data_IF_955298450113
#
_entry.id   IF_955298450113
#
_cell.length_a   1.000
_cell.length_b   1.000
_cell.length_c   1.000
_cell.angle_alpha   90.00
_cell.angle_beta   90.00
_cell.angle_gamma   90.00
#
_symmetry.space_group_name_H-M   'P 1'
#
loop_
_entity.id
_entity.type
_entity.pdbx_description
1 polymer ?
#
# COMPACT_ATOMS: atom_id res chain seq x y z
N UNK A 1 20.30 -8.82 -14.24
CA UNK A 1 19.59 -7.58 -14.17
C UNK A 1 21.08 -6.17 -14.19
N UNK A 2 21.91 -5.97 -13.48
CA UNK A 2 23.26 -5.11 -13.45
C UNK A 2 24.10 -5.68 -14.93
N UNK A 3 24.20 -6.69 -15.62
CA UNK A 3 24.75 -6.75 -16.73
C UNK A 3 23.30 -6.12 -17.60
N UNK A 4 22.77 -6.09 -17.49
CA UNK A 4 21.60 -5.38 -19.05
C UNK A 4 21.54 -4.22 -18.35
N UNK A 5 22.13 -3.35 -17.25
CA UNK A 5 22.36 -2.20 -17.52
C UNK A 5 23.62 -1.18 -17.93
N UNK A 6 24.92 -2.20 -17.42
CA UNK A 6 26.07 -2.01 -17.79
C UNK A 6 26.75 -2.22 -19.18
N UNK A 7 26.28 -3.14 -20.09
CA UNK A 7 26.05 -3.67 -21.49
C UNK A 7 25.46 -3.25 -22.26
N UNK A 8 24.04 -3.17 -22.53
CA UNK A 8 23.35 -2.56 -23.52
C UNK A 8 22.98 -1.11 -23.17
N UNK A 9 22.68 -0.65 -21.89
CA UNK A 9 22.46 0.96 -22.21
C UNK A 9 23.58 1.50 -21.27
N UNK A 10 24.88 0.95 -21.00
CA UNK A 10 25.53 1.47 -20.93
C UNK A 10 25.87 2.55 -19.30
N UNK A 11 25.18 2.32 -18.79
CA UNK A 11 24.58 2.73 -17.40
C UNK A 11 25.02 2.15 -16.73
N UNK A 12 26.47 3.13 -16.07
CA UNK A 12 27.25 2.15 -14.85
C UNK A 12 26.41 2.61 -13.13
N UNK A 13 26.68 1.73 -12.46
CA UNK A 13 26.08 1.47 -11.35
C UNK A 13 26.12 2.69 -10.05
N UNK A 14 27.43 3.35 -10.50
CA UNK A 14 27.75 4.69 -9.93
C UNK A 14 27.27 6.01 -10.30
N UNK A 15 26.54 5.65 -11.61
CA UNK A 15 25.94 6.79 -11.67
C UNK A 15 24.31 6.47 -11.91
N UNK A 16 23.92 5.68 -11.48
CA UNK A 16 22.45 5.27 -11.64
C UNK A 16 21.40 6.08 -11.10
N UNK A 17 22.06 6.13 -9.66
CA UNK A 17 21.14 7.86 -8.95
C UNK A 17 21.05 9.13 -9.47
N UNK A 18 21.79 9.11 -10.17
CA UNK A 18 21.73 10.66 -11.24
C UNK A 18 20.92 10.48 -12.73
N UNK A 19 20.12 9.33 -13.08
CA UNK A 19 19.51 9.10 -13.89
C UNK A 19 18.00 8.86 -13.53
N UNK A 20 17.04 10.06 -14.29
CA UNK A 20 15.62 9.57 -13.75
C UNK A 20 15.18 8.49 -14.60
N UNK A 21 14.39 8.04 -14.01
CA UNK A 21 13.10 6.90 -14.69
C UNK A 21 12.39 7.10 -16.02
N UNK A 22 12.53 8.12 -16.41
CA UNK A 22 12.28 8.42 -18.03
C UNK A 22 13.48 8.39 -18.61
N UNK A 23 14.37 8.99 -18.27
CA UNK A 23 15.87 8.84 -19.01
C UNK A 23 16.34 7.10 -19.02
N UNK A 24 15.99 6.12 -17.91
CA UNK A 24 16.24 4.95 -18.43
C UNK A 24 14.99 4.28 -19.19
N UNK A 25 13.79 4.63 -19.32
CA UNK A 25 12.79 3.90 -20.20
C UNK A 25 13.26 4.11 -21.75
N UNK A 26 13.05 5.51 -21.90
CA UNK A 26 13.83 6.13 -23.55
C UNK A 26 15.20 5.18 -23.53
N UNK A 27 16.10 5.58 -22.79
CA UNK A 27 17.55 4.56 -23.47
C UNK A 27 17.16 3.17 -23.60
N UNK A 28 16.18 2.14 -22.71
CA UNK A 28 15.69 1.10 -23.25
C UNK A 28 14.83 1.43 -24.65
N UNK A 29 13.64 2.05 -24.60
CA UNK A 29 12.90 1.90 -25.88
C UNK A 29 13.83 1.94 -26.99
N UNK A 30 15.13 3.07 -26.65
CA UNK A 30 16.08 3.14 -28.21
C UNK A 30 16.40 2.01 -28.19
N UNK A 31 16.95 0.98 -27.29
CA UNK A 31 17.81 -0.04 -27.49
C UNK A 31 16.77 -1.18 -27.87
N UNK A 32 15.50 -1.78 -27.56
CA UNK A 32 14.47 -2.31 -27.72
C UNK A 32 14.00 -2.24 -29.35
N UNK A 33 14.48 -0.95 -30.08
CA UNK A 33 13.76 -0.10 -31.08
C UNK A 33 14.97 -0.75 -32.07
N UNK A 34 15.89 -0.73 -31.96
CA UNK A 34 17.05 -0.95 -32.90
C UNK A 34 17.40 -2.54 -32.51
N UNK A 35 17.35 -3.44 -31.69
CA UNK A 35 17.67 -4.52 -31.71
C UNK A 35 16.35 -5.47 -32.53
N UNK A 36 14.93 -4.74 -32.82
CA UNK A 36 14.36 -5.37 -33.32
C UNK A 36 14.05 -6.60 -32.35
N UNK A 37 13.89 -6.84 -31.08
CA UNK A 37 13.18 -7.80 -30.45
C UNK A 37 12.16 -8.19 -29.93
N UNK A 38 10.99 -7.18 -31.28
CA UNK A 38 9.57 -7.64 -31.01
C UNK A 38 9.45 -7.71 -32.31
N UNK A 39 8.14 -9.31 -32.27
CA UNK A 39 7.47 -9.25 -33.54
C UNK A 39 6.81 -8.62 -34.65
N UNK A 40 6.59 -7.33 -34.26
CA UNK A 40 5.53 -6.66 -34.80
C UNK A 40 6.34 -5.60 -35.33
N UNK A 41 5.55 -4.65 -36.15
CA UNK A 41 6.18 -3.36 -36.55
C UNK A 41 6.02 -2.07 -36.36
N UNK A 42 5.62 -2.34 -34.91
CA UNK A 42 5.24 -0.72 -34.29
C UNK A 42 6.38 -0.78 -33.20
N UNK A 43 7.15 0.37 -33.19
CA UNK A 43 8.15 1.20 -32.22
C UNK A 43 7.87 0.90 -30.91
N UNK A 44 8.52 0.14 -29.88
CA UNK A 44 8.26 -0.07 -28.83
C UNK A 44 7.97 1.72 -28.06
N UNK A 45 6.84 2.06 -27.33
CA UNK A 45 6.98 3.52 -26.37
C UNK A 45 7.16 3.33 -25.27
N UNK A 46 7.64 4.28 -24.58
CA UNK A 46 7.26 4.52 -22.62
C UNK A 46 5.70 4.26 -22.36
N UNK A 47 5.24 4.10 -22.81
CA UNK A 47 3.27 3.68 -22.31
C UNK A 47 3.42 2.56 -22.33
N UNK A 48 3.88 1.52 -23.38
CA UNK A 48 4.24 -0.22 -23.71
C UNK A 48 4.85 -0.14 -22.58
N UNK A 49 5.95 0.07 -22.06
CA UNK A 49 6.64 -0.43 -20.88
C UNK A 49 5.98 -0.13 -19.60
N UNK A 50 5.25 1.24 -19.60
CA UNK A 50 4.27 1.31 -17.87
C UNK A 50 3.17 0.17 -18.08
N UNK A 51 2.66 0.05 -19.25
CA UNK A 51 1.36 -0.89 -19.09
C UNK A 51 1.72 -2.26 -18.73
N UNK A 52 3.18 -2.54 -19.01
CA UNK A 52 3.93 -4.00 -19.38
C UNK A 52 4.08 -4.32 -17.58
N UNK A 53 4.81 -3.31 -16.84
CA UNK A 53 5.15 -2.74 -15.85
C UNK A 53 4.14 -3.05 -14.60
N UNK A 54 2.91 -1.83 -14.75
CA UNK A 54 1.68 -1.66 -14.36
C UNK A 54 0.69 -2.12 -14.04
N UNK A 55 0.52 -3.89 -14.88
CA UNK A 55 -0.69 -4.33 -15.63
C UNK A 55 -1.63 -4.67 -14.43
N UNK A 56 -1.06 -5.28 -13.40
CA UNK A 56 -1.79 -5.43 -12.24
C UNK A 56 -2.19 -4.75 -10.84
N UNK A 57 -0.97 -3.75 -11.47
CA UNK A 57 -1.45 -2.19 -10.68
C UNK A 57 -3.11 -1.47 -11.34
N UNK A 58 -2.90 -1.32 -12.55
CA UNK A 58 -3.58 -0.89 -13.34
C UNK A 58 -5.54 -1.86 -13.03
N UNK A 59 -5.47 -2.99 -13.40
CA UNK A 59 -6.38 -3.62 -12.99
C UNK A 59 -6.98 -3.65 -11.04
N UNK A 60 -6.04 -3.29 -10.45
CA UNK A 60 -6.14 -3.55 -8.97
C UNK A 60 -6.89 -1.82 -9.13
N UNK A 61 -6.67 -0.75 -9.33
CA UNK A 61 -7.33 0.43 -9.89
C UNK A 61 -8.21 0.64 -10.51
N UNK A 62 -8.75 -0.47 -11.37
CA UNK A 62 -9.97 -0.45 -11.92
C UNK A 62 -10.52 -0.98 -11.15
N UNK A 63 -10.83 -1.97 -10.58
CA UNK A 63 -11.63 -2.82 -9.47
C UNK A 63 -11.67 -1.46 -8.17
N UNK A 64 -10.85 -1.09 -7.47
CA UNK A 64 -11.05 0.47 -6.89
C UNK A 64 -12.09 1.26 -7.14
N UNK A 65 -11.95 1.68 -8.56
CA UNK A 65 -12.77 2.67 -9.08
C UNK A 65 -14.13 2.49 -9.10
N UNK A 66 -13.95 1.27 -9.73
CA UNK A 66 -15.47 0.55 -10.24
C UNK A 66 -15.97 0.41 -9.09
N UNK A 67 -15.53 -0.01 -7.89
CA UNK A 67 -16.43 -0.42 -6.58
C UNK A 67 -16.79 -1.69 -6.35
N UNK A 68 -15.87 -2.51 -7.46
CA UNK A 68 -16.26 -4.02 -7.57
C UNK A 68 -15.88 -4.73 -6.52
N UNK A 69 -14.75 -4.09 -5.67
CA UNK A 69 -14.00 -5.15 -4.58
C UNK A 69 -14.57 -4.18 -3.18
N UNK A 70 -16.05 -3.72 -2.90
CA UNK A 70 -16.02 -3.04 -1.91
C UNK A 70 -15.17 -3.68 -0.44
N UNK A 71 -14.33 -2.74 0.21
CA UNK A 71 -14.01 -3.52 1.02
C UNK A 71 -14.75 -2.59 2.88
N UNK A 72 -16.13 -2.98 2.32
CA UNK A 72 -16.87 -2.08 3.15
C UNK A 72 -16.99 -2.91 4.24
N UNK A 73 -16.69 -2.60 5.80
CA UNK A 73 -17.04 -3.47 7.07
C UNK A 73 -17.97 -2.58 7.61
N UNK A 74 -19.35 -3.22 7.51
CA UNK A 74 -20.16 -2.33 8.81
C UNK A 74 -20.29 -2.46 10.14
N UNK A 75 -19.60 -1.67 10.83
CA UNK A 75 -19.54 -1.86 12.35
C UNK A 75 -20.49 -1.25 13.04
N UNK A 76 -20.98 -1.66 14.41
CA UNK A 76 -22.13 -1.38 14.96
C UNK A 76 -22.22 0.04 15.78
N UNK A 77 -20.95 0.58 15.59
CA UNK A 77 -21.12 2.26 16.29
C UNK A 77 -19.91 3.29 15.71
N UNK A 78 -19.17 2.63 14.18
CA UNK A 78 -18.54 3.32 13.65
C UNK A 78 -18.87 3.45 12.27
N UNK A 79 -20.22 2.71 11.97
CA UNK A 79 -20.73 2.96 10.35
C UNK A 79 -19.75 2.19 9.74
N UNK A 80 -20.22 2.25 8.18
CA UNK A 80 -18.86 1.50 6.95
C UNK A 80 -17.58 2.65 7.54
N UNK A 81 -17.06 1.00 7.28
CA UNK A 81 -15.24 1.39 7.54
C UNK A 81 -14.73 0.82 6.17
N UNK A 82 -13.84 1.17 5.38
CA UNK A 82 -13.12 0.73 4.27
C UNK A 82 -11.86 0.19 4.97
N UNK A 83 -11.78 -1.19 4.65
CA UNK A 83 -10.55 -2.18 4.67
C UNK A 83 -9.93 -2.42 4.24
N UNK A 84 -8.31 -1.62 3.39
CA UNK A 84 -7.69 -2.27 2.54
C UNK A 84 -6.49 -2.17 3.07
N UNK A 85 -6.23 -3.56 3.68
CA UNK A 85 -4.61 -3.96 4.44
C UNK A 85 -4.46 -4.66 3.18
N UNK A 86 -2.75 -4.71 3.64
CA UNK A 86 -1.99 -5.24 2.64
C UNK A 86 -1.71 -6.87 2.49
N UNK A 87 -2.68 -7.46 3.35
CA UNK A 87 -2.87 -8.65 3.37
C UNK A 87 -4.20 -9.15 2.39
N UNK A 88 -5.48 -8.44 2.43
CA UNK A 88 -5.95 -8.34 1.63
C UNK A 88 -5.76 -8.15 0.30
N UNK A 89 -4.92 -7.26 -0.08
CA UNK A 89 -4.24 -7.16 -0.90
C UNK A 89 -3.35 -7.96 -1.89
N UNK A 90 -2.99 -8.81 -0.66
CA UNK A 90 -2.23 -9.97 -1.58
C UNK A 90 -3.02 -11.10 -1.93
N UNK A 91 -3.99 -11.54 -0.77
CA UNK A 91 -4.78 -12.38 -1.27
C UNK A 91 -5.45 -11.92 -2.61
N UNK A 92 -6.10 -10.81 -2.92
CA UNK A 92 -6.50 -10.59 -4.01
C UNK A 92 -5.57 -10.65 -5.11
N UNK A 93 -4.69 -10.43 -5.50
CA UNK A 93 -3.79 -10.00 -5.91
C UNK A 93 -3.54 -11.90 -6.33
N UNK A 94 -3.26 -12.37 -5.55
CA UNK A 94 -3.27 -13.98 -5.91
C UNK A 94 -4.31 -14.22 -6.42
N UNK A 95 -5.58 -14.20 -6.07
CA UNK A 95 -6.59 -14.64 -7.03
C UNK A 95 -6.55 -14.00 -8.28
N UNK A 96 -6.51 -13.06 -8.12
CA UNK A 96 -6.45 -12.16 -9.52
C UNK A 96 -5.67 -12.22 -10.79
N UNK A 97 -4.03 -13.03 -10.15
CA UNK A 97 -3.27 -12.24 -10.82
C UNK A 97 -1.97 -13.57 -11.47
N UNK A 98 -2.30 -14.29 -10.18
CA UNK A 98 -0.94 -15.13 -9.62
C UNK A 98 -1.23 -16.68 -9.54
N UNK A 99 -2.43 -16.99 -8.82
CA UNK A 99 -2.82 -18.28 -8.29
C UNK A 99 -2.92 -19.33 -9.09
N UNK A 100 -3.17 -20.34 -9.41
CA UNK A 100 -3.80 -21.60 -9.57
C UNK A 100 -4.69 -21.40 -10.67
N UNK A 101 -5.63 -20.87 -10.29
CA UNK A 101 -7.00 -20.53 -10.89
C UNK A 101 -6.99 -18.91 -11.43
N UNK A 102 -6.33 -18.49 -11.45
CA UNK A 102 -6.27 -16.84 -12.26
C UNK A 102 -6.53 -16.74 -13.64
N UNK A 103 -7.54 -15.55 -13.41
CA UNK A 103 -7.31 -15.30 -15.17
C UNK A 103 -6.08 -15.38 -16.21
N UNK A 104 -4.98 -14.92 -15.42
CA UNK A 104 -3.82 -15.34 -16.53
C UNK A 104 -2.48 -16.42 -16.58
N UNK A 105 -3.02 -16.56 -17.65
CA UNK A 105 -2.23 -17.84 -17.83
C UNK A 105 -0.58 -17.41 -17.97
N UNK A 106 -0.05 -16.63 -18.70
CA UNK A 106 1.13 -16.44 -18.47
C UNK A 106 1.41 -14.39 -17.75
N UNK A 107 2.20 -13.72 -17.36
CA UNK A 107 1.98 -12.53 -17.39
C UNK A 107 1.61 -11.45 -17.59
N UNK A 108 1.62 -11.72 -19.49
CA UNK A 108 0.84 -11.37 -20.44
C UNK A 108 -0.30 -11.46 -21.26
N UNK A 109 -1.28 -12.88 -21.04
CA UNK A 109 -2.38 -13.22 -21.98
C UNK A 109 -2.59 -13.72 -20.87
N UNK A 110 -4.27 -13.15 -20.87
CA UNK A 110 -5.69 -13.83 -20.31
C UNK A 110 -6.02 -15.47 -21.14
N UNK A 111 -6.17 -16.11 -19.91
CA UNK A 111 -6.79 -17.49 -20.37
C UNK A 111 -8.19 -17.37 -21.28
N UNK A 112 -8.08 -17.61 -22.63
CA UNK A 112 -9.36 -17.80 -23.17
C UNK A 112 -10.87 -17.93 -22.68
N UNK A 113 -10.54 -18.82 -21.82
CA UNK A 113 -12.05 -19.37 -20.86
C UNK A 113 -12.56 -17.96 -20.28
N UNK A 114 -12.07 -16.99 -20.06
CA UNK A 114 -12.07 -15.85 -19.34
C UNK A 114 -13.11 -14.99 -19.97
N UNK A 115 -12.82 -15.16 -21.73
CA UNK A 115 -13.51 -14.34 -22.65
C UNK A 115 -14.84 -14.94 -22.95
N UNK A 116 -14.77 -16.24 -23.05
CA UNK A 116 -16.18 -16.72 -23.22
C UNK A 116 -16.68 -16.18 -22.20
N UNK A 117 -17.98 -15.92 -22.69
CA UNK A 117 -19.27 -15.78 -22.17
C UNK A 117 -20.33 -16.60 -21.75
N UNK A 118 -20.62 -17.74 -22.25
CA UNK A 118 -21.32 -18.85 -21.65
C UNK A 118 -20.48 -19.88 -20.73
N UNK A 119 -19.40 -19.52 -20.50
CA UNK A 119 -18.61 -20.11 -19.14
C UNK A 119 -18.40 -19.63 -18.05
N UNK A 120 -19.25 -18.44 -18.05
CA UNK A 120 -19.04 -17.33 -17.10
C UNK A 120 -19.56 -17.91 -15.63
N UNK A 121 -20.41 -18.29 -16.16
CA UNK A 121 -21.58 -19.36 -14.23
C UNK A 121 -20.32 -20.25 -13.45
N UNK A 122 -20.04 -21.42 -14.35
CA UNK A 122 -18.77 -22.44 -14.20
C UNK A 122 -17.59 -21.63 -13.56
N UNK A 123 -17.12 -20.26 -14.17
CA UNK A 123 -15.98 -19.42 -13.49
C UNK A 123 -16.17 -18.93 -12.67
N UNK A 124 -17.16 -18.34 -11.94
CA UNK A 124 -17.35 -18.07 -10.86
C UNK A 124 -17.65 -18.44 -9.85
N UNK A 125 -18.51 -19.89 -10.02
CA UNK A 125 -18.12 -20.49 -9.00
C UNK A 125 -17.68 -21.33 -8.70
N UNK A 126 -15.99 -21.47 -9.48
CA UNK A 126 -14.63 -22.05 -9.57
C UNK A 126 -14.03 -20.88 -8.32
N UNK A 127 -14.09 -19.61 -8.94
CA UNK A 127 -13.85 -18.37 -7.98
C UNK A 127 -14.36 -18.37 -6.41
N UNK A 128 -15.44 -18.67 -6.38
CA UNK A 128 -15.90 -18.74 -4.88
C UNK A 128 -15.59 -19.79 -4.60
N UNK A 129 -15.25 -21.21 -4.87
CA UNK A 129 -14.42 -22.44 -4.06
C UNK A 129 -13.15 -21.72 -3.47
N UNK A 130 -12.31 -21.41 -5.08
CA UNK A 130 -10.82 -20.62 -4.17
C UNK A 130 -10.93 -19.38 -3.09
N UNK A 131 -11.88 -18.53 -3.42
CA UNK A 131 -12.08 -17.69 -2.35
C UNK A 131 -12.70 -18.15 -1.31
N UNK A 132 -13.39 -18.83 -0.84
CA UNK A 132 -13.41 -19.84 0.08
C UNK A 132 -12.61 -20.34 1.16
N UNK A 133 -11.81 -21.34 0.04
CA UNK A 133 -10.54 -21.87 0.66
C UNK A 133 -9.65 -21.09 0.89
N UNK A 134 -9.15 -19.68 0.50
CA UNK A 134 -8.34 -18.68 0.79
C UNK A 134 -8.77 -18.09 2.34
N UNK A 135 -10.47 -17.79 2.06
CA UNK A 135 -10.86 -17.48 3.82
C UNK A 135 -10.58 -18.20 4.99
N UNK A 136 -10.43 -19.32 4.38
CA UNK A 136 -10.40 -20.44 5.70
C UNK A 136 -9.15 -20.58 5.89
N UNK A 137 -8.43 -20.70 5.14
CA UNK A 137 -6.82 -20.87 5.25
C UNK A 137 -6.47 -19.34 6.05
N UNK A 138 -6.89 -18.49 5.67
CA UNK A 138 -6.58 -17.03 6.58
C UNK A 138 -7.22 -16.93 7.79
N UNK A 139 -8.34 -17.64 8.01
CA UNK A 139 -8.89 -17.73 9.34
C UNK A 139 -8.32 -18.76 10.33
N UNK A 140 -8.00 -19.78 9.67
CA UNK A 140 -6.86 -20.54 10.54
C UNK A 140 -5.20 -20.05 11.26
N UNK A 141 -5.16 -19.20 9.95
CA UNK A 141 -3.85 -18.94 10.27
C UNK A 141 -3.68 -17.52 10.90
N UNK A 142 -5.07 -16.71 10.93
CA UNK A 142 -4.81 -16.06 11.65
C UNK A 142 -4.28 -15.60 13.45
N UNK A 143 -4.89 -16.60 14.22
CA UNK A 143 -3.95 -16.21 15.21
C UNK A 143 -2.34 -16.25 15.36
N UNK A 144 -1.68 -17.09 14.66
CA UNK A 144 -0.31 -16.66 13.81
C UNK A 144 0.20 -16.23 13.72
N UNK A 145 -0.78 -15.22 12.58
CA UNK A 145 0.17 -13.67 11.70
C UNK A 145 -0.51 -12.64 13.15
N UNK A 146 -1.32 -12.96 13.61
CA UNK A 146 -1.85 -11.81 14.56
C UNK A 146 -0.57 -11.64 15.58
N UNK A 147 0.27 -12.88 16.06
CA UNK A 147 0.92 -12.93 16.80
C UNK A 147 2.41 -12.46 16.41
N UNK A 148 2.81 -12.33 15.12
CA UNK A 148 3.92 -12.18 14.25
C UNK A 148 3.74 -10.38 14.10
N UNK A 149 2.97 -10.32 13.39
CA UNK A 149 2.19 -8.58 13.47
C UNK A 149 2.31 -7.76 14.78
N UNK A 150 1.83 -8.58 16.12
CA UNK A 150 1.69 -7.91 17.44
C UNK A 150 3.47 -7.54 17.24
N UNK A 151 4.29 -8.57 17.70
CA UNK A 151 5.72 -8.40 17.68
C UNK A 151 6.26 -7.27 17.02
N UNK A 152 5.78 -7.91 15.95
CA UNK A 152 6.70 -7.03 14.92
C UNK A 152 6.23 -5.43 14.92
N UNK A 153 4.78 -4.44 15.43
CA UNK A 153 4.72 -3.46 15.84
C UNK A 153 5.12 -3.23 17.11
N UNK A 154 5.27 -3.79 18.41
CA UNK A 154 5.99 -3.73 19.61
C UNK A 154 7.18 -2.82 18.91
N UNK A 155 7.82 -3.82 17.85
CA UNK A 155 9.47 -3.78 18.03
C UNK A 155 9.88 -2.74 17.56
N UNK A 156 8.63 -2.19 15.95
CA UNK A 156 8.91 -0.80 15.00
C UNK A 156 8.58 0.21 15.63
N UNK A 157 7.68 0.02 17.03
CA UNK A 157 6.92 1.24 17.70
C UNK A 157 7.78 1.65 18.83
N UNK A 158 8.92 0.27 19.21
CA UNK A 158 10.10 0.92 20.14
C UNK A 158 10.94 1.53 19.46
N UNK A 159 11.12 1.21 18.48
CA UNK A 159 12.48 2.11 17.64
C UNK A 159 11.98 3.42 16.79
N UNK A 160 10.63 3.49 16.92
CA UNK A 160 10.29 4.79 16.01
C UNK A 160 10.18 5.53 17.31
N UNK A 161 9.96 5.50 18.49
CA UNK A 161 9.50 6.45 19.99
C UNK A 161 10.93 6.58 19.95
N UNK A 162 11.90 5.79 20.32
CA UNK A 162 13.74 5.93 20.56
C UNK A 162 14.04 7.22 19.72
N UNK A 163 13.54 7.14 18.42
CA UNK A 163 14.05 8.19 17.53
C UNK A 163 13.19 9.28 17.27
N UNK A 164 11.92 9.64 17.34
CA UNK A 164 11.33 11.01 17.39
C UNK A 164 9.94 10.71 17.65
N UNK A 165 9.80 11.21 19.02
CA UNK A 165 8.52 11.32 19.77
C UNK A 165 7.22 12.29 19.02
N UNK A 166 7.49 12.69 17.90
CA UNK A 166 6.51 13.74 17.15
C UNK A 166 6.16 13.55 15.58
N UNK A 167 6.40 12.29 15.58
CA UNK A 167 5.79 12.05 13.96
C UNK A 167 4.80 10.58 14.24
N UNK A 168 4.00 10.66 15.36
CA UNK A 168 3.33 9.82 15.36
C UNK A 168 1.72 10.71 14.99
N UNK A 169 1.48 11.59 14.83
CA UNK A 169 0.45 11.88 14.79
C UNK A 169 0.21 12.90 13.08
N UNK A 170 1.36 12.66 12.36
CA UNK A 170 1.28 13.31 10.76
C UNK A 170 0.31 12.59 10.14
N UNK A 171 -0.69 12.66 10.02
CA UNK A 171 -2.02 11.54 9.08
C UNK A 171 -0.96 11.25 7.41
N UNK A 172 -1.08 9.85 7.32
CA UNK A 172 -0.73 9.62 5.83
C UNK A 172 -1.95 9.10 5.07
N UNK A 173 -1.75 9.19 3.85
CA UNK A 173 -3.25 8.78 3.19
C UNK A 173 -3.23 7.25 2.85
N UNK A 174 -4.53 6.86 3.41
CA UNK A 174 -4.64 5.06 3.68
C UNK A 174 -4.28 4.61 2.41
N UNK A 175 -3.89 3.05 2.27
CA UNK A 175 -3.54 2.62 1.20
C UNK A 175 -4.65 2.49 0.30
N UNK A 176 -6.41 2.46 0.54
CA UNK A 176 -7.09 2.31 -0.01
C UNK A 176 -7.20 3.72 -0.87
N UNK A 177 -6.97 5.07 -0.06
CA UNK A 177 -7.00 5.80 -0.51
C UNK A 177 -6.31 6.04 -2.27
N UNK A 178 -5.09 5.85 -1.51
CA UNK A 178 -3.77 5.88 -2.90
C UNK A 178 -4.21 4.98 -3.96
N UNK A 179 -4.79 3.73 -4.14
CA UNK A 179 -5.50 3.63 -5.06
C UNK A 179 -6.75 4.41 -5.75
N UNK A 180 -7.70 4.78 -4.83
CA UNK A 180 -8.76 5.28 -5.67
C UNK A 180 -8.23 6.49 -6.30
N UNK A 181 -7.37 7.81 -5.60
CA UNK A 181 -6.61 8.77 -6.58
C UNK A 181 -5.97 8.39 -7.31
N UNK A 182 -4.94 7.02 -7.31
CA UNK A 182 -4.08 6.42 -8.82
C UNK A 182 -4.88 6.95 -10.10
N UNK A 183 -3.56 7.43 -10.89
CA UNK A 183 -4.17 7.61 -12.58
C UNK A 183 -3.79 6.16 -12.98
N UNK A 184 -4.43 5.75 -13.93
CA UNK A 184 -3.93 4.37 -14.92
C UNK A 184 -2.48 4.75 -15.28
N UNK A 185 -1.88 4.07 -15.12
CA UNK A 185 -0.47 4.06 -16.08
C UNK A 185 0.87 5.09 -15.17
N UNK A 186 0.47 5.33 -13.78
CA UNK A 186 0.79 6.24 -12.88
C UNK A 186 1.89 5.18 -11.50
N UNK A 187 3.03 5.47 -11.66
CA UNK A 187 4.38 4.79 -11.66
C UNK A 187 4.22 5.22 -9.69
N UNK A 188 4.90 4.59 -9.08
CA UNK A 188 4.63 4.39 -7.33
C UNK A 188 5.29 5.40 -6.86
N UNK A 189 6.79 6.03 -7.94
CA UNK A 189 7.35 7.29 -7.20
C UNK A 189 6.80 8.52 -7.77
N UNK A 190 6.23 8.82 -8.98
CA UNK A 190 5.26 9.36 -9.36
C UNK A 190 3.62 9.89 -8.05
N UNK A 191 3.19 9.24 -8.29
CA UNK A 191 2.30 9.14 -7.01
C UNK A 191 2.73 9.24 -6.14
N UNK A 192 3.74 9.11 -5.56
CA UNK A 192 4.44 9.50 -4.45
C UNK A 192 4.46 11.01 -4.18
N UNK A 193 5.85 11.25 -5.12
CA UNK A 193 5.56 12.60 -5.32
C UNK A 193 4.41 13.83 -5.30
N UNK A 194 3.37 13.50 -5.99
CA UNK A 194 2.23 13.88 -6.15
C UNK A 194 1.41 14.09 -4.76
N UNK A 195 1.38 12.91 -4.25
CA UNK A 195 0.49 13.06 -2.83
C UNK A 195 1.38 13.41 -1.83
N UNK A 196 2.89 13.66 -1.89
CA UNK A 196 3.90 14.31 -1.03
C UNK A 196 3.33 16.01 -1.05
N UNK A 197 3.42 16.73 -2.41
CA UNK A 197 2.54 18.03 -2.95
C UNK A 197 1.66 18.10 -2.23
N UNK A 198 0.59 17.41 -2.42
CA UNK A 198 -0.59 18.12 -1.26
C UNK A 198 -0.87 17.26 -0.71
N UNK A 199 0.20 16.89 0.44
CA UNK A 199 -0.10 16.74 1.80
C UNK A 199 -0.12 17.45 2.98
N UNK A 200 0.78 18.39 2.16
CA UNK A 200 0.38 19.95 3.43
C UNK A 200 -0.57 20.76 3.33
N UNK A 201 -1.44 20.36 2.59
CA UNK A 201 -2.71 21.25 2.41
C UNK A 201 -3.90 20.14 2.88
N UNK A 202 -3.59 18.91 2.80
CA UNK A 202 -4.56 18.20 2.92
C UNK A 202 -4.68 18.00 4.35
N UNK A 203 -3.77 17.97 5.07
CA UNK A 203 -3.49 18.20 6.59
C UNK A 203 -3.89 19.23 6.85
N UNK A 204 -3.83 20.54 6.65
CA UNK A 204 -4.02 21.85 6.85
C UNK A 204 -5.70 22.02 6.57
N UNK A 205 -6.48 21.37 5.69
CA UNK A 205 -7.76 20.94 5.75
C UNK A 205 -8.19 20.34 6.86
N UNK A 206 -7.82 18.98 6.97
CA UNK A 206 -8.41 18.15 8.45
C UNK A 206 -7.93 18.45 9.64
N UNK A 207 -7.11 19.48 9.83
CA UNK A 207 -7.41 20.36 10.66
C UNK A 207 -8.30 21.47 11.27
N UNK A 208 -9.15 21.61 10.08
CA UNK A 208 -10.40 22.67 10.31
C UNK A 208 -11.32 21.73 10.82
N UNK A 209 -11.50 20.68 10.91
CA UNK A 209 -12.36 20.10 11.47
C UNK A 209 -12.22 19.32 12.74
N UNK A 210 -11.39 20.23 13.90
CA UNK A 210 -11.56 19.33 14.85
C UNK A 210 -12.77 19.78 15.65
N UNK A 211 -12.71 18.14 16.47
CA UNK A 211 -14.17 17.93 16.88
C UNK A 211 -13.64 18.66 18.27
N UNK A 212 -14.78 19.26 18.74
CA UNK A 212 -14.68 20.31 20.07
C UNK A 212 -14.92 18.93 21.49
N UNK A 213 -15.89 18.04 21.05
CA UNK A 213 -15.77 17.03 22.09
C UNK A 213 -14.42 16.36 22.01
N UNK A 214 -13.76 16.41 21.51
CA UNK A 214 -12.40 15.08 21.55
C UNK A 214 -11.60 16.39 22.34
N UNK A 215 -11.49 17.63 22.30
CA UNK A 215 -10.76 18.68 22.68
C UNK A 215 -10.90 18.71 24.12
N UNK A 216 -12.18 18.94 24.41
CA UNK A 216 -12.42 19.22 25.78
C UNK A 216 -12.60 17.63 26.54
N UNK A 217 -12.69 16.23 26.06
CA UNK A 217 -11.95 15.00 26.28
C UNK A 217 -10.65 15.06 26.90
N UNK A 218 -9.97 15.33 26.09
CA UNK A 218 -8.02 15.33 25.99
C UNK A 218 -7.71 16.12 27.10
N UNK A 219 -8.47 17.68 27.07
CA UNK A 219 -7.81 19.01 28.33
C UNK A 219 -8.04 17.77 29.82
N UNK A 220 -9.78 17.10 29.87
CA UNK A 220 -9.37 16.85 31.56
C UNK A 220 -8.59 15.33 31.61
N UNK A 221 -8.56 14.96 30.60
CA UNK A 221 -7.24 13.46 30.91
C UNK A 221 -6.26 14.31 30.87
N UNK A 222 -5.61 15.06 30.43
CA UNK A 222 -4.23 15.79 30.32
C UNK A 222 -4.42 16.89 31.76
N UNK A 223 -5.05 17.20 32.17
CA UNK A 223 -5.29 18.00 33.51
C UNK A 223 -5.10 16.49 34.47
N UNK A 224 -5.70 15.71 34.25
CA UNK A 224 -5.60 14.63 35.69
C UNK A 224 -4.14 14.11 35.78
N UNK A 225 -3.66 13.54 34.52
CA UNK A 225 -2.23 12.96 34.04
C UNK A 225 -1.29 13.81 34.80
N UNK A 226 -0.75 15.09 34.54
CA UNK A 226 -0.29 16.33 34.49
C UNK A 226 -0.13 16.64 36.44
N UNK A 227 -1.54 16.43 37.28
CA UNK A 227 -1.71 16.51 38.40
C UNK A 227 -1.28 15.41 38.91
N UNK A 228 -1.31 14.34 38.65
CA UNK A 228 -0.58 12.86 38.81
C UNK A 228 0.92 13.20 38.68
N UNK A 229 1.40 13.78 37.93
CA UNK A 229 2.79 13.62 37.65
C UNK A 229 3.72 14.84 38.41
N UNK A 230 2.91 15.95 38.68
CA UNK A 230 3.12 17.11 39.47
C UNK A 230 3.40 16.58 40.84
N UNK A 231 2.06 15.65 41.77
CA UNK A 231 2.35 15.10 42.96
C UNK A 231 3.76 14.01 43.24
N UNK A 232 3.60 13.26 42.02
CA UNK A 232 4.98 12.34 41.98
C UNK A 232 6.07 13.01 42.04
N UNK A 233 6.34 14.12 41.27
CA UNK A 233 7.96 14.68 41.01
C UNK A 233 7.88 15.93 42.68
N UNK A 234 7.31 16.57 43.02
CA UNK A 234 6.96 16.47 44.53
C UNK A 234 7.55 15.50 45.83
N UNK A 235 6.80 14.39 45.06
CA UNK A 235 7.46 13.20 46.13
C UNK A 235 8.67 13.05 46.04
N UNK A 236 9.01 12.94 44.56
CA UNK A 236 10.54 12.43 44.48
C UNK A 236 11.80 13.08 44.53
N UNK A 237 11.02 14.70 44.65
CA UNK A 237 12.08 16.16 45.29
C UNK A 237 12.27 15.86 46.59
N UNK A 238 11.36 15.72 47.26
CA UNK A 238 10.89 15.48 48.90
C UNK A 238 11.67 14.10 49.42
N UNK A 239 11.98 13.28 48.69
CA UNK A 239 12.25 11.92 49.35
C UNK A 239 13.44 11.18 47.65
N UNK A 240 14.49 11.33 48.17
CA UNK A 240 15.38 10.56 46.60
C UNK A 240 15.14 9.41 46.32
N UNK A 241 14.70 8.79 47.59
CA UNK A 241 14.02 6.77 47.78
C UNK A 241 13.07 6.47 46.79
N UNK A 242 12.44 7.47 46.70
CA UNK A 242 10.99 7.54 46.26
C UNK A 242 10.97 6.78 44.26
N UNK A 243 12.19 7.19 43.74
CA UNK A 243 12.74 6.89 42.32
C UNK A 243 13.31 5.73 42.34
N UNK A 244 13.33 4.80 43.88
CA UNK A 244 14.49 3.70 43.60
C UNK A 244 13.29 2.22 43.61
N UNK A 245 12.13 2.90 43.72
CA UNK A 245 11.25 1.48 43.54
C UNK A 245 10.40 1.49 42.21
#
# INVERSE_FOLDING_TARGET
FQRFYNRPLKMYDVDLSNFTWDSIVQSICNRLNYEKLFLHDSSISTDDINQRILRYENYTVALVKEDLLPPLLSLPILGEVRFWQQQLKKSLEWVFFRGFCSPFKNSSMMQDEFIDKQRKEEIAERLEKVVTYLAISSMVLSPIIFLYKSVYHVFTAADLRSRESSTLSSGAYTAYGRYRVRHFNQLDHELNQRLNRSHASATAYLAQFSSKQVAVFARKISFIAKTILAVLSGLAVWDEDVLQI
#
